data_IF_309271732029
#
_entry.id   IF_309271732029
#
_cell.length_a   1.000
_cell.length_b   1.000
_cell.length_c   1.000
_cell.angle_alpha   90.00
_cell.angle_beta   90.00
_cell.angle_gamma   90.00
#
_symmetry.space_group_name_H-M   'P 1'
#
loop_
_entity.id
_entity.type
_entity.pdbx_description
1 polymer ?
#
# COMPACT_ATOMS: atom_id res chain seq x y z
N UNK A 1 17.23 -5.33 0.43
CA UNK A 1 15.67 -5.39 0.51
C UNK A 1 14.98 -4.98 -0.55
N UNK A 2 15.67 -3.96 -1.52
CA UNK A 2 14.91 -3.90 -3.16
C UNK A 2 15.18 -5.14 -3.76
N UNK A 3 16.38 -5.62 -3.97
CA UNK A 3 16.03 -6.97 -5.01
C UNK A 3 15.07 -8.03 -4.58
N UNK A 4 14.86 -8.09 -3.42
CA UNK A 4 13.14 -9.29 -3.41
C UNK A 4 12.34 -8.73 -3.42
N UNK A 5 11.92 -7.37 -3.51
CA UNK A 5 10.58 -6.77 -4.34
C UNK A 5 10.76 -7.13 -6.28
N UNK A 6 11.97 -6.74 -6.73
CA UNK A 6 12.23 -6.61 -7.97
C UNK A 6 12.28 -8.67 -8.65
N UNK A 7 12.63 -9.17 -7.63
CA UNK A 7 13.07 -10.34 -7.33
C UNK A 7 11.27 -11.30 -7.38
N UNK A 8 10.34 -10.87 -6.79
CA UNK A 8 9.26 -11.04 -6.50
C UNK A 8 8.37 -11.45 -7.75
N UNK A 9 7.88 -12.54 -8.15
CA UNK A 9 6.75 -12.66 -8.99
C UNK A 9 5.53 -12.16 -8.85
N UNK A 10 4.98 -12.01 -7.91
CA UNK A 10 3.90 -11.35 -7.36
C UNK A 10 3.36 -10.46 -6.44
N UNK A 11 4.46 -9.38 -6.04
CA UNK A 11 4.60 -8.93 -5.17
C UNK A 11 3.41 -7.95 -5.09
N UNK A 12 2.67 -7.52 -3.59
CA UNK A 12 2.05 -6.97 -2.37
C UNK A 12 1.90 -5.96 -1.87
N UNK A 13 1.25 -4.77 -1.83
CA UNK A 13 1.97 -3.88 -0.18
C UNK A 13 0.58 -3.95 0.17
N UNK A 14 0.83 -4.06 1.54
CA UNK A 14 -0.25 -4.35 2.93
C UNK A 14 0.07 -2.79 3.39
N UNK A 15 -1.18 -2.19 3.47
CA UNK A 15 -1.41 -0.40 3.92
C UNK A 15 -2.24 -0.26 5.12
N UNK A 16 -0.97 -0.56 5.84
CA UNK A 16 -1.63 0.02 7.84
C UNK A 16 -2.11 1.16 7.86
N UNK A 17 -2.85 1.35 8.90
CA UNK A 17 -3.59 3.13 9.53
C UNK A 17 -2.28 3.95 9.51
N UNK A 18 -0.78 2.96 9.42
CA UNK A 18 0.36 3.48 10.56
C UNK A 18 0.46 4.88 8.97
N UNK A 19 0.13 4.28 7.89
CA UNK A 19 0.46 5.13 6.93
C UNK A 19 -0.31 7.07 6.81
N UNK A 20 -1.51 6.52 6.81
CA UNK A 20 -2.07 8.03 7.31
C UNK A 20 -1.28 8.17 8.29
N UNK A 21 -1.10 7.98 9.62
CA UNK A 21 -0.74 8.39 10.79
C UNK A 21 0.94 8.93 10.86
N UNK A 22 1.67 8.91 9.72
CA UNK A 22 2.92 8.97 9.34
C UNK A 22 3.00 9.63 8.55
N UNK A 23 1.67 10.64 7.66
CA UNK A 23 1.56 11.43 6.45
C UNK A 23 1.98 10.65 5.67
N UNK A 24 2.38 9.29 5.09
CA UNK A 24 3.23 8.61 4.43
C UNK A 24 3.06 8.11 2.57
N UNK A 25 1.22 9.03 2.80
CA UNK A 25 0.33 8.36 1.83
C UNK A 25 1.24 8.51 0.48
N UNK A 26 1.36 9.16 0.33
CA UNK A 26 1.73 9.86 -0.97
C UNK A 26 3.10 8.99 -1.72
N UNK A 27 3.83 8.22 -0.26
CA UNK A 27 5.13 7.49 -0.52
C UNK A 27 4.60 6.09 -0.82
N UNK A 28 3.41 5.89 0.08
CA UNK A 28 2.85 4.69 -0.66
C UNK A 28 2.30 4.54 -1.52
N UNK A 29 1.70 5.17 -2.57
CA UNK A 29 1.15 5.19 -3.26
C UNK A 29 1.99 5.30 -5.36
N UNK A 30 3.52 6.36 -4.56
CA UNK A 30 4.28 6.27 -5.55
C UNK A 30 5.23 4.85 -5.29
N UNK A 31 5.34 4.22 -4.70
CA UNK A 31 5.93 2.82 -4.44
C UNK A 31 4.79 1.74 -5.19
N UNK A 32 3.62 1.41 -4.93
CA UNK A 32 2.29 1.16 -5.62
C UNK A 32 2.32 1.02 -6.88
N UNK A 33 2.87 2.80 -7.56
CA UNK A 33 2.48 3.02 -9.16
C UNK A 33 3.86 2.53 -9.58
N UNK A 34 5.14 2.68 -9.06
CA UNK A 34 6.46 2.48 -9.78
C UNK A 34 6.76 0.89 -9.90
N UNK A 35 6.40 0.18 -8.73
CA UNK A 35 6.59 -1.20 -8.74
C UNK A 35 4.99 -2.33 -9.43
N UNK A 36 4.45 -1.37 -9.80
CA UNK A 36 2.67 -2.03 -10.13
C UNK A 36 2.58 -2.85 -9.19
N UNK A 37 2.57 -2.73 -8.01
CA UNK A 37 1.53 -3.04 -6.65
C UNK A 37 0.24 -3.57 -6.47
N UNK A 38 -0.18 -4.81 -6.37
CA UNK A 38 -1.57 -4.84 -5.73
C UNK A 38 -1.55 -4.37 -4.26
N UNK A 39 -2.21 -3.16 -4.26
CA UNK A 39 -2.34 -2.71 -2.53
C UNK A 39 -3.78 -3.31 -1.79
N UNK A 40 -3.65 -4.06 -0.61
CA UNK A 40 -4.28 -4.21 0.09
C UNK A 40 -4.20 -3.12 1.44
N UNK A 41 -5.56 -3.06 2.21
CA UNK A 41 -5.70 -2.52 3.29
C UNK A 41 -5.63 -3.53 4.43
N UNK A 42 -5.02 -3.40 5.73
CA UNK A 42 -5.14 -4.04 6.77
C UNK A 42 -6.55 -3.81 7.09
N UNK A 43 -7.35 -4.84 8.01
CA UNK A 43 -8.45 -4.46 8.28
C UNK A 43 -8.59 -3.11 9.39
N UNK A 44 -9.13 -2.63 9.55
CA UNK A 44 -9.23 -1.36 10.56
C UNK A 44 -9.84 -2.50 11.65
N UNK A 45 -8.75 -2.27 12.61
CA UNK A 45 -9.65 -2.58 13.96
C UNK A 45 -9.90 -1.15 14.84
N UNK A 46 -11.00 -0.42 14.30
CA UNK A 46 -11.51 0.72 15.41
C UNK A 46 -10.88 2.03 14.91
N UNK A 47 -9.88 2.19 14.06
CA UNK A 47 -9.66 3.50 13.24
C UNK A 47 -10.61 3.49 12.13
N UNK A 48 -11.10 4.88 11.62
CA UNK A 48 -11.54 5.46 10.24
C UNK A 48 -10.51 5.96 9.53
N UNK A 49 -8.96 4.97 9.50
CA UNK A 49 -7.91 5.66 8.94
C UNK A 49 -7.47 4.77 7.86
N UNK A 50 -7.93 5.36 6.63
CA UNK A 50 -7.67 4.53 5.40
C UNK A 50 -6.04 5.00 5.01
N UNK A 51 -5.19 3.58 4.82
CA UNK A 51 -3.93 3.18 4.65
C UNK A 51 -3.47 3.48 2.96
N UNK A 52 -4.08 3.53 2.56
CA UNK A 52 -4.72 3.82 0.69
C UNK A 52 -5.44 4.54 0.10
N UNK A 53 -5.61 5.35 -1.18
CA UNK A 53 -6.78 5.58 -1.81
C UNK A 53 -6.97 4.50 -2.27
N UNK A 54 -8.67 4.18 -1.74
CA UNK A 54 -9.59 2.85 -2.37
C UNK A 54 -9.70 3.20 -3.87
N UNK A 55 -9.73 4.51 -4.71
CA UNK A 55 -10.19 4.61 -5.49
C UNK A 55 -9.19 4.64 -6.65
N UNK A 56 -7.76 3.74 -6.23
CA UNK A 56 -7.00 3.98 -6.99
C UNK A 56 -6.76 2.45 -8.14
N UNK A 57 -6.32 2.43 -9.17
CA UNK A 57 -6.50 1.38 -9.85
C UNK A 57 -5.34 0.08 -9.14
N UNK A 58 -4.02 0.41 -8.34
CA UNK A 58 -3.45 -0.91 -7.69
C UNK A 58 -4.72 -1.06 -6.20
N UNK A 59 -5.42 -0.23 -6.18
CA UNK A 59 -6.11 -1.07 -4.83
C UNK A 59 -6.85 -1.84 -5.06
N UNK A 60 -6.61 -2.76 -4.41
CA UNK A 60 -7.72 -4.63 -4.58
C UNK A 60 -8.24 -4.84 -3.19
N UNK A 61 -8.20 -4.06 -2.05
CA UNK A 61 -8.84 -4.29 -1.31
C UNK A 61 -8.75 -4.17 0.31
#
# INVERSE_FOLDING_TARGET
MARRLEEARNPVLIAGPDIDASGSWEHAVALAEKQHLAVWATPTAGSNRLGFPERHPNFVG
#
